data_IF_255173733679
#
_entry.id   IF_255173733679
#
_cell.length_a   1.000
_cell.length_b   1.000
_cell.length_c   1.000
_cell.angle_alpha   90.00
_cell.angle_beta   90.00
_cell.angle_gamma   90.00
#
_symmetry.space_group_name_H-M   'P 1'
#
loop_
_entity.id
_entity.type
_entity.pdbx_description
1 polymer ?
#
# COMPACT_ATOMS: atom_id res chain seq x y z
N UNK A 1 -10.44 -8.56 70.95
CA UNK A 1 -10.94 -7.90 69.61
C UNK A 1 -9.86 -8.26 68.33
N UNK A 2 -10.34 -9.29 67.70
CA UNK A 2 -9.36 -9.48 66.30
C UNK A 2 -10.53 -8.79 65.32
N UNK A 3 -9.47 -7.47 64.82
CA UNK A 3 -10.77 -7.18 63.37
C UNK A 3 -9.84 -7.98 61.80
N UNK A 4 -11.12 -8.07 61.85
CA UNK A 4 -10.53 -9.16 60.32
C UNK A 4 -10.78 -8.02 59.06
N UNK A 5 -10.03 -7.49 58.12
CA UNK A 5 -10.43 -6.67 56.96
C UNK A 5 -10.22 -7.46 55.96
N UNK A 6 -11.21 -7.76 55.56
CA UNK A 6 -11.78 -8.35 54.53
C UNK A 6 -11.55 -7.82 53.25
N UNK A 7 -9.99 -7.73 52.66
CA UNK A 7 -9.51 -7.35 51.14
C UNK A 7 -11.01 -7.91 50.11
N UNK A 8 -11.56 -7.19 49.69
CA UNK A 8 -12.58 -7.51 48.55
C UNK A 8 -11.28 -7.16 47.30
N UNK A 9 -10.78 -8.14 46.71
CA UNK A 9 -10.21 -7.97 45.62
C UNK A 9 -11.17 -8.40 44.17
N UNK A 10 -11.60 -7.03 43.67
CA UNK A 10 -12.56 -7.21 42.54
C UNK A 10 -11.32 -7.39 41.22
N UNK A 11 -12.17 -8.40 41.25
CA UNK A 11 -10.99 -9.12 39.58
C UNK A 11 -11.68 -8.47 38.26
N UNK A 12 -11.31 -7.28 37.85
CA UNK A 12 -11.21 -6.71 36.34
C UNK A 12 -11.39 -8.13 35.55
N UNK A 13 -12.94 -8.62 35.46
CA UNK A 13 -12.66 -9.66 33.94
C UNK A 13 -12.37 -8.71 32.88
N UNK A 14 -11.50 -8.62 32.21
CA UNK A 14 -11.22 -8.42 30.57
C UNK A 14 -12.22 -8.78 30.03
N UNK A 15 -13.74 -8.43 29.57
CA UNK A 15 -14.42 -9.09 28.70
C UNK A 15 -13.89 -8.65 27.31
N UNK A 16 -14.01 -9.71 26.46
CA UNK A 16 -13.55 -9.63 25.27
C UNK A 16 -14.20 -8.26 24.16
N UNK A 17 -13.20 -7.69 23.92
CA UNK A 17 -13.84 -6.45 22.82
C UNK A 17 -14.73 -7.07 21.87
N UNK A 18 -15.83 -7.03 22.22
CA UNK A 18 -16.82 -7.59 20.66
C UNK A 18 -16.51 -7.06 20.00
N UNK A 19 -16.48 -7.11 18.55
CA UNK A 19 -16.52 -6.57 17.20
C UNK A 19 -17.07 -5.99 17.59
N UNK A 20 -17.41 -4.21 17.07
CA UNK A 20 -18.95 -3.42 16.71
C UNK A 20 -18.58 -2.55 15.79
N UNK A 21 -18.74 -2.65 14.43
CA UNK A 21 -19.12 -1.93 13.32
C UNK A 21 -19.23 -0.27 13.62
N UNK A 22 -18.37 0.83 13.74
CA UNK A 22 -18.74 2.58 14.50
C UNK A 22 -18.24 2.20 15.77
N UNK A 23 -17.71 1.54 16.76
CA UNK A 23 -17.33 1.64 17.98
C UNK A 23 -16.08 2.32 17.90
N UNK A 24 -15.84 3.55 19.08
CA UNK A 24 -15.06 4.50 18.88
C UNK A 24 -14.18 3.85 20.35
N UNK A 25 -12.96 4.50 19.67
CA UNK A 25 -11.93 4.29 20.70
C UNK A 25 -11.39 5.94 20.86
N UNK A 26 -10.30 5.87 22.57
CA UNK A 26 -9.97 7.13 22.54
C UNK A 26 -8.81 7.78 22.12
N UNK A 27 -8.56 9.21 21.46
CA UNK A 27 -7.34 9.35 20.60
C UNK A 27 -6.16 9.08 21.21
N UNK A 28 -5.23 8.69 20.47
CA UNK A 28 -3.51 8.10 20.92
C UNK A 28 -2.85 9.23 20.53
N UNK A 29 -3.56 10.25 19.92
CA UNK A 29 -2.37 11.28 18.71
C UNK A 29 -1.73 11.41 20.09
N UNK A 30 -0.21 12.03 19.05
CA UNK A 30 0.73 12.69 19.65
C UNK A 30 1.32 13.86 18.66
N UNK A 31 1.76 14.75 18.83
CA UNK A 31 2.77 15.72 18.20
C UNK A 31 3.85 15.44 18.64
N UNK A 32 5.09 15.51 17.75
CA UNK A 32 6.46 15.31 18.10
C UNK A 32 7.26 15.77 17.16
N UNK A 33 8.61 16.81 17.52
CA UNK A 33 9.66 16.90 15.99
C UNK A 33 10.59 15.55 15.89
N UNK A 34 10.68 15.53 14.79
CA UNK A 34 11.48 14.18 14.60
C UNK A 34 13.02 14.96 15.50
N UNK A 35 13.93 14.35 15.72
CA UNK A 35 15.09 14.72 16.53
C UNK A 35 16.28 15.14 15.80
N UNK A 36 15.86 14.87 14.52
CA UNK A 36 17.65 14.40 13.89
C UNK A 36 16.71 15.86 12.69
N UNK A 37 15.72 16.44 12.07
CA UNK A 37 15.16 17.29 11.25
C UNK A 37 14.30 18.18 11.87
N UNK A 38 14.07 18.39 12.89
CA UNK A 38 13.26 19.03 13.48
C UNK A 38 11.64 18.70 12.38
N UNK A 39 11.56 17.97 11.57
CA UNK A 39 10.04 18.00 11.24
C UNK A 39 8.96 17.74 11.94
N UNK A 40 7.96 18.30 11.39
CA UNK A 40 7.03 17.72 12.52
C UNK A 40 6.29 16.31 12.17
N UNK A 41 6.09 15.32 13.00
CA UNK A 41 5.44 14.40 13.38
C UNK A 41 4.23 14.24 14.46
N UNK A 42 2.85 13.50 13.24
CA UNK A 42 1.62 13.46 14.04
C UNK A 42 1.56 11.92 14.20
N UNK A 43 1.43 11.42 14.94
CA UNK A 43 1.31 10.38 15.32
C UNK A 43 0.18 10.01 15.66
N UNK A 44 -0.72 9.57 14.71
CA UNK A 44 -2.07 9.04 15.29
C UNK A 44 -2.45 7.95 16.04
N UNK A 45 -2.06 6.85 16.06
CA UNK A 45 -1.76 6.12 17.21
C UNK A 45 -0.57 5.79 17.90
N UNK A 46 -0.32 5.37 19.04
CA UNK A 46 0.99 5.46 19.84
C UNK A 46 0.76 4.54 20.94
N UNK A 47 -0.18 3.90 20.99
CA UNK A 47 -0.29 2.72 22.34
C UNK A 47 0.89 1.29 21.96
N UNK A 48 1.54 1.17 22.76
CA UNK A 48 2.55 0.55 22.50
C UNK A 48 1.94 -0.96 22.70
N UNK A 49 2.56 -2.26 21.89
CA UNK A 49 2.09 -3.82 21.42
C UNK A 49 0.48 -4.05 20.55
N UNK A 50 0.01 -2.94 20.38
CA UNK A 50 -0.59 -3.06 19.52
C UNK A 50 -0.32 -2.61 17.80
N UNK A 51 -0.43 -3.82 17.19
CA UNK A 51 0.30 -3.93 15.93
C UNK A 51 -0.85 -2.82 15.13
N UNK A 52 -0.27 -1.84 14.27
CA UNK A 52 -1.01 -0.93 13.75
C UNK A 52 -0.18 -0.82 12.11
N UNK A 53 -0.80 -1.16 11.46
CA UNK A 53 -0.06 -0.79 9.67
C UNK A 53 -1.17 -0.10 8.72
N UNK A 54 -0.25 0.92 8.32
CA UNK A 54 -1.46 1.47 6.94
C UNK A 54 -1.58 0.86 6.36
N UNK A 55 -2.36 1.12 5.10
CA UNK A 55 -3.04 0.29 3.93
C UNK A 55 -1.46 0.36 2.78
N UNK A 56 -1.03 -0.79 1.84
CA UNK A 56 -0.43 -0.86 1.23
C UNK A 56 -0.02 0.87 0.29
N UNK A 57 0.67 0.96 -0.01
CA UNK A 57 1.40 2.11 -0.86
C UNK A 57 0.29 2.37 -1.91
N UNK A 58 0.51 1.06 -2.34
CA UNK A 58 -0.60 1.72 -4.11
C UNK A 58 -2.07 2.06 -3.83
N UNK A 59 -2.57 2.26 -2.75
CA UNK A 59 -3.63 2.26 -2.33
C UNK A 59 -3.66 3.83 -1.97
N UNK A 60 -5.36 4.33 -1.54
CA UNK A 60 -5.70 5.48 -1.53
C UNK A 60 -5.53 4.96 0.19
N UNK A 61 -5.39 5.94 1.04
CA UNK A 61 -5.28 6.11 2.79
C UNK A 61 -6.36 6.85 3.36
N UNK A 62 -6.78 8.08 2.51
CA UNK A 62 -7.12 9.09 3.32
C UNK A 62 -9.12 9.19 2.43
N UNK A 63 -9.87 8.96 3.65
CA UNK A 63 -11.53 9.29 3.00
C UNK A 63 -11.41 10.42 2.30
N UNK A 64 -12.65 10.65 1.82
CA UNK A 64 -12.96 11.39 0.37
C UNK A 64 -12.60 13.02 0.54
N UNK A 65 -13.60 13.05 2.05
CA UNK A 65 -12.81 14.76 2.94
C UNK A 65 -12.05 14.96 3.23
N UNK A 66 -10.63 13.93 3.20
CA UNK A 66 -9.54 14.27 3.45
C UNK A 66 -9.31 14.66 5.13
N UNK A 67 -10.43 13.70 6.13
CA UNK A 67 -10.35 13.78 7.75
C UNK A 67 -10.25 12.50 8.36
N UNK A 68 -9.99 11.50 7.53
CA UNK A 68 -9.84 10.27 8.12
C UNK A 68 -8.60 9.53 7.45
N UNK A 69 -8.05 8.66 8.13
CA UNK A 69 -6.67 7.65 7.56
C UNK A 69 -7.11 6.30 7.81
N UNK A 70 -7.30 5.17 7.01
CA UNK A 70 -7.52 4.31 7.53
C UNK A 70 -6.66 3.06 7.10
N UNK A 71 -6.38 2.41 8.23
CA UNK A 71 -5.64 1.50 8.76
C UNK A 71 -5.74 0.27 9.13
N UNK A 72 -5.18 -0.89 9.82
CA UNK A 72 -4.90 -2.33 10.09
C UNK A 72 -4.73 -2.05 11.41
N UNK A 73 -5.40 -2.94 12.31
CA UNK A 73 -5.10 -2.61 13.89
C UNK A 73 -5.50 -4.13 14.70
N UNK A 74 -4.77 -4.66 15.15
CA UNK A 74 -4.71 -5.42 16.13
C UNK A 74 -5.84 -5.03 17.38
N UNK A 75 -6.31 -3.85 17.34
CA UNK A 75 -7.14 -3.38 18.64
C UNK A 75 -8.24 -4.07 18.86
N UNK A 76 -8.87 -4.47 17.72
CA UNK A 76 -9.88 -5.57 17.45
C UNK A 76 -9.46 -6.77 16.08
N UNK A 77 -9.40 -7.50 16.46
CA UNK A 77 -8.74 -8.86 15.77
C UNK A 77 -9.05 -8.83 14.55
N UNK A 78 -8.97 -8.84 13.64
CA UNK A 78 -9.35 -9.00 11.72
C UNK A 78 -10.04 -7.87 11.56
N UNK A 79 -10.14 -6.74 12.35
CA UNK A 79 -11.37 -5.81 11.98
C UNK A 79 -9.96 -4.14 11.39
N UNK A 80 -10.46 -3.63 10.59
CA UNK A 80 -10.24 -2.60 10.15
C UNK A 80 -10.60 -0.85 10.72
N UNK A 81 -9.81 0.16 10.69
CA UNK A 81 -10.15 1.20 11.72
C UNK A 81 -9.86 2.26 10.80
N UNK A 82 -10.59 3.26 11.21
CA UNK A 82 -9.74 4.76 10.72
C UNK A 82 -9.39 5.78 12.14
N UNK A 83 -8.79 6.52 11.59
CA UNK A 83 -8.12 7.39 12.41
C UNK A 83 -8.82 8.76 11.90
N UNK A 84 -9.24 9.90 12.98
CA UNK A 84 -9.48 11.28 12.37
C UNK A 84 -8.33 11.86 12.55
N UNK A 85 -7.70 12.80 11.53
CA UNK A 85 -6.37 12.85 11.74
C UNK A 85 -6.72 14.35 12.51
N UNK A 86 -7.39 15.40 12.74
CA UNK A 86 -7.38 16.29 13.81
C UNK A 86 -7.28 15.92 15.03
N UNK A 87 -8.88 15.05 15.83
CA UNK A 87 -9.15 14.81 16.78
C UNK A 87 -8.69 13.34 17.04
N UNK A 88 -7.83 12.21 16.67
CA UNK A 88 -6.99 11.13 17.12
C UNK A 88 -8.60 10.11 17.06
N UNK A 89 -9.50 10.59 17.20
CA UNK A 89 -10.68 10.23 17.48
C UNK A 89 -10.76 8.59 16.86
N UNK A 90 -10.36 7.31 16.84
CA UNK A 90 -10.25 5.86 16.07
C UNK A 90 -12.09 5.27 15.93
N UNK A 91 -12.64 4.92 15.10
CA UNK A 91 -13.42 3.82 14.77
C UNK A 91 -13.05 2.74 14.22
N UNK A 92 -13.78 1.90 14.56
CA UNK A 92 -13.99 0.56 13.63
C UNK A 92 -14.68 0.47 12.69
N UNK A 93 -14.10 0.11 11.20
CA UNK A 93 -14.90 0.05 10.19
C UNK A 93 -15.54 -0.83 9.55
N UNK A 94 -14.87 -1.75 10.33
CA UNK A 94 -15.66 -3.29 9.81
C UNK A 94 -15.73 -4.28 10.70
N UNK A 95 -16.88 -5.30 10.53
CA UNK A 95 -17.30 -6.36 11.50
C UNK A 95 -17.90 -7.75 10.84
N UNK A 96 -16.91 -8.52 10.91
CA UNK A 96 -16.84 -10.17 10.51
C UNK A 96 -15.53 -10.10 10.20
N UNK A 97 -14.56 -9.29 9.74
CA UNK A 97 -13.44 -9.55 9.27
C UNK A 97 -13.57 -9.00 8.05
N UNK A 98 -12.09 -8.76 7.66
CA UNK A 98 -11.60 -8.61 5.85
C UNK A 98 -10.62 -9.42 5.82
N UNK A 99 -10.09 -9.32 4.09
CA UNK A 99 -9.01 -9.96 3.80
C UNK A 99 -8.43 -9.22 2.90
N UNK A 100 -6.95 -9.42 2.15
CA UNK A 100 -6.22 -8.47 1.64
C UNK A 100 -6.35 -7.30 2.00
N UNK A 101 -6.80 -6.24 0.50
CA UNK A 101 -6.30 -4.68 0.68
C UNK A 101 -7.60 -4.13 0.99
N UNK A 102 -7.55 -3.46 1.30
CA UNK A 102 -8.64 -2.15 1.92
C UNK A 102 -8.77 -1.06 0.98
N UNK A 103 -9.48 -0.54 0.04
CA UNK A 103 -10.10 -0.07 -1.15
C UNK A 103 -10.79 1.73 -0.17
N UNK A 104 -9.82 2.24 0.23
CA UNK A 104 -10.80 3.63 0.37
C UNK A 104 -11.03 4.35 -0.89
N UNK A 105 -12.55 5.02 -0.67
CA UNK A 105 -12.68 5.57 -2.29
C UNK A 105 -11.97 7.02 -2.22
N UNK A 106 -11.62 7.85 -3.64
CA UNK A 106 -11.60 9.17 -3.49
C UNK A 106 -12.48 9.81 -3.69
N UNK A 107 -13.61 9.56 -4.26
CA UNK A 107 -14.45 10.45 -4.51
C UNK A 107 -15.80 10.59 -3.77
N UNK A 108 -16.26 8.88 -3.25
CA UNK A 108 -17.09 9.20 -2.35
C UNK A 108 -16.47 8.18 -0.87
N UNK A 109 -17.68 8.39 -0.05
CA UNK A 109 -17.02 8.18 1.43
C UNK A 109 -17.29 6.60 1.58
N UNK A 110 -16.79 6.10 1.01
CA UNK A 110 -17.17 4.55 1.00
C UNK A 110 -15.54 3.55 1.16
N UNK A 111 -15.70 2.76 1.71
CA UNK A 111 -14.32 1.75 1.81
C UNK A 111 -15.35 0.17 1.08
N UNK A 112 -14.18 -0.20 0.46
CA UNK A 112 -14.31 -1.91 -0.47
C UNK A 112 -13.53 -2.73 0.27
N UNK A 113 -13.92 -3.50 0.75
CA UNK A 113 -12.85 -4.84 1.23
C UNK A 113 -13.47 -6.37 0.84
N UNK A 114 -12.98 -7.18 0.85
CA UNK A 114 -13.08 -8.52 0.62
C UNK A 114 -13.14 -8.99 2.31
N UNK A 115 -14.15 -10.13 2.15
CA UNK A 115 -14.50 -11.08 3.27
C UNK A 115 -14.89 -12.59 2.86
N UNK A 116 -14.47 -13.80 3.60
CA UNK A 116 -14.58 -14.91 3.49
C UNK A 116 -16.46 -15.10 3.03
N UNK A 117 -16.63 -15.33 1.89
CA UNK A 117 -18.38 -16.00 1.78
C UNK A 117 -18.12 -17.26 2.63
N UNK A 118 -19.38 -17.51 2.91
CA UNK A 118 -19.36 -18.99 3.68
C UNK A 118 -20.78 -19.25 3.55
N UNK A 119 -21.08 -20.78 3.53
CA UNK A 119 -22.71 -21.57 3.13
C UNK A 119 -23.18 -21.48 4.61
N UNK A 120 -24.09 -22.10 4.58
CA UNK A 120 -24.92 -22.39 5.97
C UNK A 120 -24.67 -23.35 7.20
N UNK A 121 -23.24 -23.92 6.68
CA UNK A 121 -22.58 -25.39 7.03
C UNK A 121 -21.02 -24.17 7.69
N UNK A 122 -20.81 -23.12 7.37
CA UNK A 122 -19.93 -22.61 7.52
C UNK A 122 -18.71 -22.82 6.50
N UNK A 123 -18.91 -23.67 5.66
CA UNK A 123 -17.63 -23.67 4.54
C UNK A 123 -17.20 -22.64 3.39
N UNK A 124 -16.56 -22.40 3.04
CA UNK A 124 -15.72 -21.39 2.01
C UNK A 124 -16.53 -21.62 1.08
N UNK A 125 -17.07 -20.36 0.32
CA UNK A 125 -17.51 -20.57 -0.70
C UNK A 125 -17.24 -19.75 -2.17
N UNK A 126 -16.33 -18.37 -1.17
CA UNK A 126 -15.53 -17.32 -2.45
C UNK A 126 -15.66 -15.91 -1.21
N UNK A 127 -14.98 -15.04 -2.04
CA UNK A 127 -15.32 -13.66 -1.80
C UNK A 127 -16.18 -12.60 -2.10
N UNK A 128 -16.60 -12.46 -0.83
CA UNK A 128 -17.61 -11.31 -1.00
C UNK A 128 -17.19 -9.88 -1.26
N UNK A 129 -17.20 -9.17 -2.04
CA UNK A 129 -17.08 -7.61 -2.07
C UNK A 129 -18.34 -7.03 -1.47
N UNK A 130 -17.32 -6.25 -0.74
CA UNK A 130 -18.45 -5.25 0.38
C UNK A 130 -17.77 -3.95 0.23
N UNK A 131 -19.12 -3.39 0.40
CA UNK A 131 -18.80 -1.82 0.87
C UNK A 131 -19.80 -1.09 1.81
N UNK A 132 -18.67 -0.08 2.44
CA UNK A 132 -18.92 0.38 3.41
C UNK A 132 -19.18 1.95 3.30
N UNK A 133 -20.58 3.10 3.91
CA UNK A 133 -20.87 3.54 3.65
C UNK A 133 -20.14 4.34 5.60
N UNK A 134 -18.96 5.40 4.91
CA UNK A 134 -18.32 6.06 5.75
C UNK A 134 -19.11 6.98 6.62
N UNK A 135 -19.46 7.96 5.77
CA UNK A 135 -20.35 9.02 5.76
C UNK A 135 -21.16 8.67 7.20
N UNK A 136 -22.16 7.91 7.04
CA UNK A 136 -23.05 7.62 7.76
C UNK A 136 -22.50 6.49 9.20
N UNK A 137 -21.89 5.62 9.23
CA UNK A 137 -21.15 5.06 10.07
C UNK A 137 -20.37 6.09 10.78
N UNK A 138 -19.69 7.60 10.60
CA UNK A 138 -18.95 7.92 11.40
C UNK A 138 -20.32 9.14 12.33
N UNK A 139 -20.98 9.00 11.13
CA UNK A 139 -22.33 10.22 12.06
C UNK A 139 -23.11 9.42 12.98
N UNK A 140 -23.42 8.28 12.34
CA UNK A 140 -23.90 7.25 14.03
C UNK A 140 -23.12 7.19 15.02
N UNK A 141 -21.93 6.89 15.06
CA UNK A 141 -20.82 6.51 15.52
C UNK A 141 -20.64 8.12 16.43
N UNK A 142 -20.55 9.18 15.93
CA UNK A 142 -20.60 10.58 17.23
C UNK A 142 -21.63 10.84 17.61
N UNK A 143 -22.89 10.31 17.00
CA UNK A 143 -24.17 10.26 17.50
C UNK A 143 -24.35 9.69 18.46
N UNK A 144 -23.64 8.60 18.88
CA UNK A 144 -23.82 7.55 19.76
C UNK A 144 -25.56 6.55 19.47
N UNK A 145 -25.44 6.53 18.35
CA UNK A 145 -26.92 5.49 17.53
C UNK A 145 -26.53 5.10 16.75
N UNK A 146 -25.43 3.74 17.05
CA UNK A 146 -25.25 3.23 16.00
C UNK A 146 -26.23 2.09 16.16
N UNK A 147 -26.09 1.11 14.56
CA UNK A 147 -27.32 0.19 13.99
C UNK A 147 -26.22 -0.90 13.94
N UNK A 148 -27.09 -1.75 13.48
CA UNK A 148 -26.78 -3.08 13.28
C UNK A 148 -25.60 -3.18 11.80
N UNK A 149 -24.81 -3.75 11.82
CA UNK A 149 -23.87 -3.47 10.20
C UNK A 149 -24.37 -3.19 8.93
N UNK A 150 -25.17 -3.83 8.80
CA UNK A 150 -26.44 -4.07 7.60
C UNK A 150 -27.02 -2.94 7.55
N UNK A 151 -26.69 -1.65 8.29
CA UNK A 151 -26.87 -0.24 7.92
C UNK A 151 -26.00 1.01 7.40
N UNK A 152 -24.87 -0.21 7.17
CA UNK A 152 -23.77 0.64 7.25
C UNK A 152 -22.95 0.05 5.32
N UNK A 153 -22.70 -1.39 5.92
CA UNK A 153 -23.09 -1.93 4.57
C UNK A 153 -23.37 -2.42 3.69
N UNK A 154 -23.07 -2.87 2.65
CA UNK A 154 -23.70 -3.62 1.73
C UNK A 154 -22.81 -4.69 0.50
N UNK A 155 -23.47 -5.63 0.29
CA UNK A 155 -22.33 -7.15 -0.22
C UNK A 155 -22.90 -6.50 -1.87
N UNK A 156 -21.82 -6.17 -2.51
CA UNK A 156 -21.88 -5.81 -3.91
C UNK A 156 -22.25 -6.98 -4.83
N UNK A 157 -21.15 -7.96 -4.21
CA UNK A 157 -21.33 -9.66 -4.72
C UNK A 157 -20.64 -10.86 -4.16
N UNK A 158 -20.56 -11.81 -4.75
CA UNK A 158 -19.65 -13.09 -3.88
C UNK A 158 -18.77 -13.29 -5.22
N UNK A 159 -17.36 -13.65 -5.62
CA UNK A 159 -16.57 -13.67 -6.54
C UNK A 159 -16.35 -15.47 -5.93
N UNK A 160 -16.30 -16.23 -6.74
CA UNK A 160 -16.43 -17.59 -6.69
C UNK A 160 -14.85 -18.34 -6.35
N UNK A 161 -15.47 -19.03 -5.17
CA UNK A 161 -13.90 -19.30 -4.64
C UNK A 161 -13.53 -20.21 -5.76
N UNK A 162 -13.34 -20.64 -6.48
CA UNK A 162 -12.41 -21.30 -7.86
C UNK A 162 -11.88 -20.23 -8.46
N UNK A 163 -12.25 -18.94 -8.55
CA UNK A 163 -11.88 -17.86 -9.18
C UNK A 163 -10.88 -16.98 -8.53
N UNK A 164 -11.19 -17.04 -7.23
CA UNK A 164 -10.32 -15.80 -6.28
C UNK A 164 -10.47 -16.49 -4.81
N UNK A 165 -9.32 -16.79 -4.21
CA UNK A 165 -9.42 -17.34 -3.03
C UNK A 165 -8.97 -16.49 -1.95
N UNK A 166 -7.99 -15.71 -2.57
CA UNK A 166 -7.27 -14.53 -1.76
C UNK A 166 -7.72 -13.35 -1.48
N UNK A 167 -8.05 -11.97 -0.92
CA UNK A 167 -8.35 -10.70 -0.86
C UNK A 167 -7.34 -9.82 -1.45
N UNK A 168 -6.78 -9.99 -2.42
CA UNK A 168 -6.40 -8.60 -3.38
C UNK A 168 -7.24 -8.23 -4.12
N UNK A 169 -7.13 -7.27 -4.04
CA UNK A 169 -7.96 -6.51 -4.81
C UNK A 169 -7.43 -4.60 -5.20
N UNK A 170 -7.87 -3.76 -5.59
CA UNK A 170 -8.09 -2.92 -6.34
C UNK A 170 -9.28 -1.91 -6.70
N UNK A 171 -9.39 -0.82 -6.33
CA UNK A 171 -10.51 -0.17 -6.87
C UNK A 171 -10.38 0.65 -8.24
N UNK A 172 -11.33 0.67 -8.72
CA UNK A 172 -10.96 1.47 -10.32
C UNK A 172 -11.61 3.14 -9.89
N UNK A 173 -10.55 3.75 -10.92
CA UNK A 173 -10.94 4.98 -10.75
C UNK A 173 -12.09 5.86 -11.51
N UNK A 174 -13.24 4.66 -11.37
CA UNK A 174 -14.61 5.27 -11.60
C UNK A 174 -15.29 4.70 -10.27
N UNK A 175 -14.69 4.17 -9.71
CA UNK A 175 -15.59 3.00 -8.55
C UNK A 175 -16.28 2.72 -8.46
N UNK A 176 -16.83 2.12 -9.91
CA UNK A 176 -17.68 1.09 -10.39
C UNK A 176 -17.23 -0.16 -10.59
N UNK A 177 -15.78 -0.43 -10.53
CA UNK A 177 -15.20 -1.65 -10.68
C UNK A 177 -14.13 -1.73 -9.59
N UNK A 178 -14.27 -3.23 -8.81
CA UNK A 178 -12.82 -3.77 -8.45
C UNK A 178 -12.52 -4.60 -9.25
N UNK A 179 -10.86 -4.49 -9.59
CA UNK A 179 -9.68 -5.60 -9.86
C UNK A 179 -9.34 -6.35 -8.92
N UNK A 180 -9.54 -7.57 -9.12
CA UNK A 180 -8.80 -8.71 -7.92
C UNK A 180 -7.69 -9.74 -8.29
N UNK A 181 -6.81 -10.67 -7.71
CA UNK A 181 -6.01 -10.98 -8.42
C UNK A 181 -7.10 -12.87 -8.44
N UNK A 182 -6.29 -13.48 -10.30
CA UNK A 182 -7.43 -15.07 -10.20
C UNK A 182 -6.50 -15.85 -9.91
N UNK A 183 -6.89 -17.17 -8.59
CA UNK A 183 -6.02 -17.81 -8.59
C UNK A 183 -5.72 -18.74 -9.97
N UNK A 184 -4.30 -19.27 -9.89
CA UNK A 184 -3.95 -19.84 -10.65
C UNK A 184 -4.54 -21.11 -11.16
N UNK A 185 -5.38 -21.94 -10.62
CA UNK A 185 -6.24 -22.97 -11.20
C UNK A 185 -7.32 -22.22 -12.42
N UNK A 186 -7.61 -21.45 -11.91
CA UNK A 186 -8.98 -20.54 -12.30
C UNK A 186 -8.13 -20.12 -13.63
N UNK A 187 -6.89 -19.25 -13.90
CA UNK A 187 -6.03 -18.73 -14.28
C UNK A 187 -5.56 -19.62 -15.83
N UNK A 188 -5.52 -20.69 -15.43
CA UNK A 188 -5.10 -21.85 -16.45
C UNK A 188 -6.10 -22.28 -17.17
N UNK A 189 -7.39 -21.72 -17.16
CA UNK A 189 -8.78 -22.48 -17.91
C UNK A 189 -8.73 -20.93 -19.18
N UNK A 190 -7.94 -20.31 -19.13
CA UNK A 190 -7.84 -19.46 -19.92
C UNK A 190 -6.78 -19.20 -21.33
N UNK A 191 -6.69 -18.46 -22.26
CA UNK A 191 -5.87 -18.52 -22.94
C UNK A 191 -4.99 -17.09 -22.59
N UNK A 192 -3.90 -18.11 -21.69
CA UNK A 192 -2.40 -17.38 -21.25
C UNK A 192 -2.01 -16.11 -22.62
N UNK A 193 -2.39 -15.25 -22.13
CA UNK A 193 -1.32 -14.32 -22.69
C UNK A 193 0.03 -14.31 -23.50
N UNK A 194 0.36 -13.83 -25.01
CA UNK A 194 1.47 -14.15 -24.83
C UNK A 194 3.09 -13.70 -24.35
N UNK A 195 3.57 -14.41 -24.08
CA UNK A 195 5.40 -14.11 -23.24
C UNK A 195 6.22 -12.96 -24.01
N UNK A 196 5.54 -11.32 -23.38
CA UNK A 196 6.27 -10.23 -23.81
C UNK A 196 7.19 -10.47 -22.74
N UNK A 197 8.13 -10.51 -21.66
CA UNK A 197 8.80 -10.74 -20.97
C UNK A 197 10.04 -10.73 -21.62
N UNK A 198 11.27 -10.27 -21.13
CA UNK A 198 12.83 -10.23 -21.81
C UNK A 198 13.38 -11.96 -21.87
N UNK A 199 14.00 -12.49 -22.50
CA UNK A 199 14.64 -13.25 -22.26
C UNK A 199 15.73 -14.00 -21.43
N UNK A 200 15.63 -13.16 -20.55
CA UNK A 200 16.86 -13.38 -19.58
C UNK A 200 15.95 -13.45 -17.96
N UNK A 201 17.00 -14.16 -16.92
CA UNK A 201 16.70 -13.97 -15.46
C UNK A 201 15.96 -15.46 -15.19
N UNK A 202 15.86 -16.12 -13.94
CA UNK A 202 14.97 -16.89 -13.65
C UNK A 202 13.79 -17.39 -14.27
N UNK A 203 13.17 -18.14 -15.11
CA UNK A 203 11.95 -18.16 -15.35
C UNK A 203 10.46 -18.67 -14.91
N UNK A 204 11.18 -19.24 -13.88
CA UNK A 204 10.05 -20.15 -12.54
C UNK A 204 10.28 -19.18 -11.76
N UNK A 205 10.87 -18.08 -11.75
CA UNK A 205 10.40 -17.28 -10.30
C UNK A 205 8.94 -16.80 -10.65
N UNK A 206 8.41 -16.21 -9.47
CA UNK A 206 7.03 -16.24 -9.51
C UNK A 206 6.55 -16.72 -10.65
N UNK A 207 6.34 -17.96 -10.89
CA UNK A 207 6.09 -18.71 -12.01
C UNK A 207 4.07 -18.58 -11.60
N UNK A 208 3.67 -18.29 -12.96
CA UNK A 208 2.41 -18.42 -13.11
C UNK A 208 2.05 -19.79 -13.17
N UNK A 209 0.23 -19.74 -13.77
CA UNK A 209 -0.13 -18.61 -14.44
C UNK A 209 -0.88 -17.99 -13.39
N UNK A 210 -1.26 -16.43 -13.51
CA UNK A 210 -1.76 -15.79 -12.80
C UNK A 210 -2.98 -15.46 -13.68
N UNK A 211 -3.73 -13.87 -13.10
CA UNK A 211 -4.37 -13.39 -13.58
C UNK A 211 -4.75 -11.92 -13.03
N UNK A 212 -5.50 -11.40 -13.78
CA UNK A 212 -7.03 -9.99 -13.25
C UNK A 212 -8.23 -10.31 -13.56
N UNK A 213 -9.06 -10.23 -12.61
CA UNK A 213 -10.34 -10.45 -13.00
C UNK A 213 -11.39 -9.46 -12.54
N UNK A 214 -12.14 -8.53 -12.96
CA UNK A 214 -13.40 -7.79 -12.00
C UNK A 214 -14.09 -7.92 -11.64
N UNK A 215 -15.04 -6.85 -11.38
CA UNK A 215 -16.61 -6.99 -10.15
C UNK A 215 -17.14 -6.11 -10.75
N UNK A 216 -17.94 -5.88 -11.15
CA UNK A 216 -19.24 -4.90 -11.44
C UNK A 216 -19.43 -4.48 -9.60
N UNK A 217 -19.83 -3.30 -9.34
CA UNK A 217 -19.94 -3.32 -8.18
C UNK A 217 -21.65 -3.18 -8.20
N UNK A 218 -22.42 -2.96 -8.97
CA UNK A 218 -23.51 -2.57 -9.20
C UNK A 218 -24.66 -3.57 -9.25
N UNK A 219 -24.16 -4.52 -9.92
CA UNK A 219 -24.43 -5.85 -10.67
C UNK A 219 -24.21 -7.01 -10.08
N UNK A 220 -22.66 -7.22 -9.15
CA UNK A 220 -22.07 -8.29 -8.22
C UNK A 220 -21.20 -8.84 -9.70
N UNK A 221 -21.22 -8.50 -10.93
CA UNK A 221 -21.36 -9.82 -12.02
C UNK A 221 -19.52 -9.87 -11.91
N UNK A 222 -18.89 -10.70 -11.37
CA UNK A 222 -17.70 -10.84 -11.82
C UNK A 222 -16.75 -11.95 -13.23
N UNK A 223 -15.67 -11.46 -13.64
CA UNK A 223 -15.77 -11.77 -14.66
C UNK A 223 -14.14 -12.04 -15.16
N UNK A 224 -13.24 -12.76 -15.59
CA UNK A 224 -11.68 -12.39 -16.03
C UNK A 224 -11.64 -11.07 -16.66
N UNK A 225 -10.49 -10.58 -16.83
CA UNK A 225 -9.65 -9.74 -17.53
C UNK A 225 -8.52 -10.27 -18.33
N UNK A 226 -7.65 -10.63 -18.14
CA UNK A 226 -6.25 -11.47 -18.45
C UNK A 226 -5.52 -12.76 -17.74
N UNK A 227 -5.20 -13.69 -18.31
CA UNK A 227 -4.49 -14.58 -17.53
C UNK A 227 -3.05 -14.79 -18.42
N UNK A 228 -2.05 -14.46 -17.37
CA UNK A 228 -0.08 -13.94 -17.40
C UNK A 228 0.34 -15.37 -17.25
N UNK A 229 1.51 -15.78 -17.38
CA UNK A 229 2.77 -16.45 -17.21
C UNK A 229 3.27 -16.44 -16.49
N UNK A 230 2.90 -15.94 -15.27
CA UNK A 230 3.49 -15.07 -14.13
C UNK A 230 2.34 -14.77 -13.23
N UNK A 231 2.99 -14.41 -11.71
CA UNK A 231 2.48 -14.51 -10.49
C UNK A 231 1.90 -13.02 -10.64
N UNK A 232 0.97 -12.70 -10.62
CA UNK A 232 0.42 -11.19 -10.34
C UNK A 232 -0.18 -10.82 -8.81
N UNK A 233 0.53 -9.74 -8.45
CA UNK A 233 0.44 -8.68 -7.52
C UNK A 233 0.66 -7.24 -7.40
N UNK A 234 0.04 -6.37 -6.35
CA UNK A 234 0.11 -4.97 -6.16
C UNK A 234 -0.50 -5.05 -7.03
N UNK A 235 -1.99 -5.12 -7.59
CA UNK A 235 -2.82 -4.91 -8.36
C UNK A 235 -3.44 -3.15 -8.19
N UNK A 236 -3.23 -2.08 -9.17
CA UNK A 236 -3.74 -0.95 -8.89
C UNK A 236 -4.48 -0.35 -9.54
N UNK A 237 -5.76 0.08 -9.45
CA UNK A 237 -6.68 0.93 -10.45
C UNK A 237 -6.24 2.21 -10.87
N UNK A 238 -6.24 2.59 -11.96
CA UNK A 238 -5.79 4.12 -12.38
C UNK A 238 -6.61 4.95 -11.42
N UNK A 239 -6.24 5.96 -10.68
CA UNK A 239 -7.11 6.67 -10.33
C UNK A 239 -7.94 8.20 -11.33
N UNK A 240 -7.29 8.53 -12.30
CA UNK A 240 -7.22 9.38 -13.23
C UNK A 240 -7.63 8.81 -14.75
N UNK A 241 -7.21 7.69 -15.16
CA UNK A 241 -7.85 6.81 -16.08
C UNK A 241 -9.05 5.71 -15.98
N UNK A 242 -10.13 5.82 -15.81
CA UNK A 242 -11.11 4.37 -15.04
C UNK A 242 -10.64 3.37 -16.59
N UNK A 243 -10.44 1.95 -16.19
CA UNK A 243 -10.35 1.12 -16.40
C UNK A 243 -8.97 0.52 -17.13
N UNK A 244 -8.19 1.40 -16.64
CA UNK A 244 -6.49 1.13 -16.48
C UNK A 244 -6.32 0.59 -15.20
N UNK A 245 -5.55 -1.08 -15.33
CA UNK A 245 -5.14 -2.08 -14.35
C UNK A 245 -3.37 -1.79 -14.41
N UNK A 246 -2.86 -1.17 -12.82
CA UNK A 246 -1.28 -1.54 -13.25
C UNK A 246 -1.36 -2.62 -12.35
N UNK A 247 -0.29 -3.56 -12.48
CA UNK A 247 0.09 -4.82 -11.62
C UNK A 247 1.58 -5.12 -11.33
N UNK A 248 2.27 -6.22 -10.74
CA UNK A 248 3.10 -6.45 -11.43
C UNK A 248 3.53 -7.93 -11.46
N UNK A 249 4.53 -8.59 -11.90
CA UNK A 249 5.30 -9.73 -12.18
C UNK A 249 6.18 -10.01 -10.37
N UNK A 250 4.77 -10.91 -9.32
CA UNK A 250 5.33 -10.78 -8.16
C UNK A 250 6.32 -11.88 -7.84
N UNK A 251 7.29 -11.50 -6.84
CA UNK A 251 8.65 -12.35 -7.18
C UNK A 251 9.62 -11.76 -5.60
N UNK A 252 9.02 -11.01 -4.87
CA UNK A 252 10.05 -10.09 -3.91
C UNK A 252 10.89 -10.04 -4.42
N UNK A 253 10.36 -8.49 -5.59
CA UNK A 253 11.47 -7.74 -6.25
C UNK A 253 12.16 -8.06 -7.25
N UNK A 254 11.93 -9.72 -8.00
CA UNK A 254 13.55 -10.06 -8.48
C UNK A 254 13.02 -10.63 -9.98
N UNK A 255 11.53 -10.24 -10.79
CA UNK A 255 10.95 -10.14 -11.67
C UNK A 255 12.01 -9.88 -12.62
N UNK A 256 11.74 -10.86 -14.15
CA UNK A 256 12.62 -10.11 -14.70
C UNK A 256 11.84 -8.96 -15.59
N UNK A 257 10.59 -8.55 -15.36
CA UNK A 257 10.31 -7.34 -16.03
C UNK A 257 8.76 -7.26 -15.12
N UNK A 258 8.76 -6.41 -14.34
CA UNK A 258 8.07 -6.23 -13.05
C UNK A 258 6.88 -5.82 -13.32
N UNK A 259 6.67 -4.50 -13.94
CA UNK A 259 5.78 -3.67 -14.08
C UNK A 259 4.65 -4.00 -15.36
N UNK A 260 3.83 -4.05 -15.20
CA UNK A 260 2.61 -4.39 -16.36
C UNK A 260 1.30 -3.35 -15.85
N UNK A 261 1.38 -3.33 -17.54
CA UNK A 261 -0.42 -2.86 -17.26
C UNK A 261 -1.38 -3.46 -18.63
N UNK A 262 -3.02 -3.28 -18.11
CA UNK A 262 -4.28 -3.99 -18.80
C UNK A 262 -5.32 -3.21 -18.86
N UNK A 263 -5.56 -2.93 -19.45
CA UNK A 263 -7.06 -2.50 -20.06
C UNK A 263 -8.47 -3.36 -19.01
N UNK A 264 -9.46 -3.09 -18.53
CA UNK A 264 -9.96 -3.41 -17.96
C UNK A 264 -11.30 -4.42 -18.90
N UNK A 265 -10.92 -3.87 -20.22
CA UNK A 265 -11.91 -5.28 -21.22
C UNK A 265 -10.35 -6.24 -21.84
N UNK A 266 -9.37 -6.37 -21.24
CA UNK A 266 -8.29 -7.30 -21.40
C UNK A 266 -7.48 -6.90 -22.69
N UNK A 267 -7.55 -5.60 -23.20
CA UNK A 267 -6.89 -5.16 -24.41
C UNK A 267 -5.56 -4.20 -23.55
N UNK A 268 -4.56 -4.38 -24.70
CA UNK A 268 -3.47 -3.12 -24.24
C UNK A 268 -2.42 -4.15 -23.18
N UNK A 269 -2.31 -5.28 -23.20
CA UNK A 269 -1.51 -5.95 -22.05
C UNK A 269 -0.30 -5.49 -22.68
N UNK A 270 0.75 -4.92 -21.53
CA UNK A 270 2.09 -4.62 -22.15
C UNK A 270 2.90 -4.47 -20.91
N UNK A 271 4.00 -4.25 -20.30
CA UNK A 271 4.97 -3.93 -19.61
C UNK A 271 4.84 -2.03 -20.24
N UNK A 272 4.67 -1.48 -18.94
CA UNK A 272 4.82 -0.69 -18.52
C UNK A 272 6.17 0.23 -19.54
N UNK A 273 7.41 -0.30 -18.91
CA UNK A 273 8.36 0.36 -19.74
C UNK A 273 9.05 -1.32 -19.80
N UNK A 274 10.42 -1.19 -20.77
CA UNK A 274 11.09 -2.79 -20.68
C UNK A 274 12.08 -2.37 -19.96
N UNK A 275 12.45 -3.19 -18.94
CA UNK A 275 13.09 -3.46 -17.99
C UNK A 275 14.65 -4.04 -18.78
N UNK A 276 15.60 -4.06 -18.19
CA UNK A 276 17.20 -4.43 -19.14
C UNK A 276 17.57 -5.58 -18.15
N UNK A 277 18.04 -6.30 -18.47
CA UNK A 277 18.73 -7.32 -17.64
C UNK A 277 19.11 -6.95 -16.36
N UNK A 278 20.23 -5.50 -15.98
CA UNK A 278 20.67 -4.82 -15.28
C UNK A 278 19.54 -4.47 -14.34
N UNK A 279 18.58 -4.15 -14.55
CA UNK A 279 17.13 -3.59 -13.82
C UNK A 279 16.43 -4.50 -13.03
N UNK A 280 16.96 -4.24 -11.30
CA UNK A 280 16.29 -4.48 -10.48
C UNK A 280 15.11 -3.84 -10.06
N UNK A 281 13.97 -3.70 -10.55
CA UNK A 281 12.84 -2.60 -10.30
C UNK A 281 12.36 -3.57 -8.55
N UNK A 282 12.05 -2.81 -8.15
CA UNK A 282 10.73 -3.15 -6.63
C UNK A 282 9.68 -2.06 -6.78
N UNK A 283 8.75 -2.51 -6.05
CA UNK A 283 7.62 -1.07 -5.68
C UNK A 283 7.36 -0.29 -6.55
N UNK A 284 6.24 -0.41 -7.07
CA UNK A 284 5.80 0.56 -7.60
C UNK A 284 3.92 1.18 -7.54
N UNK A 285 4.11 2.88 -7.87
CA UNK A 285 2.81 3.27 -7.40
C UNK A 285 2.53 4.59 -8.62
N UNK A 286 1.03 4.52 -8.50
CA UNK A 286 0.40 5.42 -9.37
C UNK A 286 0.20 6.55 -9.04
N UNK A 287 1.12 7.59 -9.46
CA UNK A 287 1.57 9.25 -8.37
C UNK A 287 0.50 10.50 -9.50
N UNK A 288 0.18 9.84 -11.24
CA UNK A 288 -0.67 10.85 -11.42
C UNK A 288 -1.71 9.96 -12.79
N UNK A 289 -2.19 11.08 -13.53
CA UNK A 289 -2.86 9.97 -14.85
C UNK A 289 -1.88 9.16 -15.85
N UNK A 290 -0.34 9.85 -15.93
CA UNK A 290 0.29 9.06 -16.88
C UNK A 290 1.55 8.71 -15.87
N UNK A 291 1.73 8.65 -14.85
CA UNK A 291 3.14 8.33 -14.11
C UNK A 291 3.23 7.39 -13.29
N UNK A 292 4.15 6.29 -13.20
CA UNK A 292 4.24 5.33 -12.29
C UNK A 292 5.62 5.67 -11.87
N UNK A 293 5.41 5.91 -10.29
CA UNK A 293 6.89 6.08 -9.48
C UNK A 293 7.20 4.65 -9.09
N UNK A 294 8.95 4.40 -9.29
CA UNK A 294 9.43 2.88 -9.06
C UNK A 294 10.63 2.95 -8.61
N UNK A 295 11.39 2.31 -7.64
CA UNK A 295 12.31 1.74 -7.37
C UNK A 295 13.29 1.18 -8.32
N UNK A 296 14.71 1.64 -8.61
CA UNK A 296 15.43 0.84 -8.96
C UNK A 296 16.56 0.61 -8.12
N UNK A 297 16.63 -0.66 -7.62
CA UNK A 297 17.60 -0.92 -6.17
C UNK A 297 19.06 -1.56 -6.80
N UNK A 298 19.44 -2.10 -7.80
CA UNK A 298 20.58 -2.12 -8.29
C UNK A 298 20.27 -3.02 -9.64
N UNK A 299 21.74 -4.00 -9.72
CA UNK A 299 21.85 -4.98 -10.62
C UNK A 299 21.64 -6.35 -9.89
N UNK A 300 20.23 -6.91 -10.91
CA UNK A 300 19.79 -8.14 -11.08
C UNK A 300 20.77 -9.28 -10.69
N UNK A 301 21.37 -9.97 -9.79
CA UNK A 301 22.13 -11.63 -10.52
C UNK A 301 20.95 -12.08 -11.64
N UNK A 302 21.25 -12.45 -12.64
CA UNK A 302 20.55 -13.38 -13.34
C UNK A 302 20.80 -14.98 -13.33
N UNK A 303 21.98 -15.20 -12.37
CA UNK A 303 21.75 -16.96 -12.27
C UNK A 303 22.45 -16.88 -11.02
N UNK A 304 21.90 -17.52 -9.75
CA UNK A 304 22.87 -18.24 -8.60
C UNK A 304 23.87 -19.16 -9.40
N UNK A 305 25.08 -17.84 -8.92
CA UNK A 305 26.52 -18.91 -9.21
C UNK A 305 27.30 -17.84 -10.29
N UNK A 306 26.38 -17.78 -11.12
CA UNK A 306 27.59 -16.41 -12.24
C UNK A 306 27.28 -14.92 -11.69
N UNK A 307 27.46 -14.59 -10.62
CA UNK A 307 27.93 -13.13 -10.48
C UNK A 307 29.42 -12.62 -11.20
N UNK A 308 28.90 -12.65 -12.59
CA UNK A 308 29.58 -12.29 -14.01
C UNK A 308 29.76 -10.72 -13.09
N UNK A 309 31.30 -10.12 -12.99
CA UNK A 309 31.39 -9.11 -13.21
C UNK A 309 30.93 -8.39 -14.27
N UNK A 310 29.92 -7.38 -14.51
CA UNK A 310 29.69 -7.22 -16.11
C UNK A 310 30.97 -5.77 -16.09
N UNK A 311 31.71 -6.10 -16.76
CA UNK A 311 32.99 -5.52 -17.58
C UNK A 311 32.17 -4.17 -17.70
N UNK A 312 32.77 -3.07 -17.12
CA UNK A 312 32.17 -1.67 -17.04
C UNK A 312 31.83 -1.47 -15.75
N UNK A 313 31.32 -2.08 -14.84
CA UNK A 313 30.49 -1.99 -13.52
C UNK A 313 31.26 -2.24 -12.63
N UNK A 314 32.42 -1.91 -12.80
CA UNK A 314 33.80 -2.32 -12.15
C UNK A 314 33.88 -0.77 -10.84
N UNK A 315 33.25 -0.88 -9.60
CA UNK A 315 33.78 0.48 -8.75
C UNK A 315 33.65 1.75 -8.61
N UNK A 316 31.99 2.13 -9.11
CA UNK A 316 31.32 3.27 -9.22
C UNK A 316 30.40 3.11 -7.69
N UNK A 317 30.49 1.74 -6.94
CA UNK A 317 30.38 1.43 -6.08
C UNK A 317 30.20 2.38 -4.53
N UNK A 318 31.24 3.12 -4.63
CA UNK A 318 31.57 4.45 -4.04
C UNK A 318 30.71 5.80 -4.22
N UNK A 319 30.47 5.81 -5.03
CA UNK A 319 29.51 6.86 -5.76
C UNK A 319 28.51 7.24 -4.95
N UNK A 320 28.06 7.81 -3.77
CA UNK A 320 26.98 8.23 -3.66
C UNK A 320 25.84 9.07 -4.68
N UNK A 321 26.06 8.86 -6.08
CA UNK A 321 25.06 9.49 -6.56
C UNK A 321 24.24 8.45 -7.50
N UNK A 322 24.63 7.35 -7.31
CA UNK A 322 24.52 5.91 -7.87
C UNK A 322 24.00 4.81 -7.30
N UNK A 323 23.77 5.05 -5.74
CA UNK A 323 24.04 4.00 -5.05
C UNK A 323 25.07 3.34 -5.26
N UNK A 324 24.98 2.00 -3.96
CA UNK A 324 26.07 0.94 -3.54
C UNK A 324 26.23 0.06 -5.02
N UNK A 325 25.19 -0.34 -5.46
CA UNK A 325 25.11 -1.29 -6.77
C UNK A 325 25.09 -0.61 -8.15
N UNK A 326 24.57 0.87 -8.18
CA UNK A 326 24.35 1.58 -9.30
C UNK A 326 25.53 2.00 -9.95
N UNK A 327 25.68 2.22 -11.50
CA UNK A 327 26.82 3.15 -12.12
C UNK A 327 26.02 4.37 -12.73
N UNK A 328 27.26 4.95 -13.50
CA UNK A 328 26.72 6.16 -14.16
C UNK A 328 25.65 5.70 -15.31
N UNK A 329 26.06 4.73 -15.88
CA UNK A 329 25.40 3.57 -17.41
C UNK A 329 24.06 3.26 -16.63
N UNK A 330 24.02 2.34 -15.25
CA UNK A 330 22.97 1.74 -14.62
C UNK A 330 23.05 1.93 -13.29
N UNK A 331 22.08 3.81 -12.81
CA UNK A 331 22.11 4.31 -11.96
C UNK A 331 20.56 3.83 -11.37
N UNK A 332 20.89 3.88 -9.77
CA UNK A 332 19.90 3.17 -9.22
C UNK A 332 19.17 4.62 -8.33
N UNK A 333 17.90 4.12 -7.78
CA UNK A 333 17.17 5.12 -7.25
C UNK A 333 15.44 5.37 -7.58
N UNK A 334 14.60 6.26 -6.72
CA UNK A 334 13.64 6.70 -7.24
C UNK A 334 13.43 7.31 -8.93
N UNK A 335 12.50 6.30 -9.87
CA UNK A 335 12.19 6.61 -11.03
C UNK A 335 10.72 6.79 -11.42
N UNK A 336 10.51 7.70 -12.38
CA UNK A 336 9.33 7.73 -12.64
C UNK A 336 9.08 7.09 -14.26
N UNK A 337 8.36 6.71 -14.66
CA UNK A 337 7.82 6.13 -15.85
C UNK A 337 6.81 7.05 -16.32
N UNK A 338 7.06 7.93 -17.35
CA UNK A 338 5.90 7.97 -18.02
C UNK A 338 4.80 7.02 -18.49
N UNK A 339 3.91 6.56 -18.42
CA UNK A 339 2.86 5.09 -18.91
C UNK A 339 2.55 5.50 -20.32
N UNK A 340 2.26 6.45 -20.71
CA UNK A 340 2.26 6.87 -22.44
C UNK A 340 3.62 6.61 -23.32
N UNK A 341 4.61 7.83 -22.83
CA UNK A 341 5.84 7.50 -23.55
C UNK A 341 6.55 5.91 -23.35
N UNK A 342 6.78 5.67 -22.33
CA UNK A 342 7.38 4.66 -21.53
C UNK A 342 8.66 5.40 -21.49
N UNK A 343 9.19 6.34 -21.65
CA UNK A 343 9.93 7.12 -20.81
C UNK A 343 10.40 7.21 -19.32
N UNK A 344 11.44 7.01 -19.08
CA UNK A 344 12.09 6.90 -17.77
C UNK A 344 12.81 8.20 -17.21
N UNK A 345 12.61 8.76 -16.08
CA UNK A 345 13.00 9.66 -15.37
C UNK A 345 13.86 9.10 -13.86
N UNK A 346 15.28 9.28 -13.54
CA UNK A 346 15.87 8.83 -12.64
C UNK A 346 15.72 10.08 -12.05
N UNK A 347 14.96 10.09 -10.34
CA UNK A 347 14.47 11.24 -10.07
C UNK A 347 15.98 11.57 -8.97
N UNK A 348 16.27 10.40 -8.37
CA UNK A 348 17.86 10.50 -7.46
C UNK A 348 17.91 9.19 -6.89
N UNK A 349 18.87 9.12 -6.19
CA UNK A 349 19.19 8.32 -5.18
C UNK A 349 19.74 8.47 -3.72
N UNK A 350 19.67 8.13 -2.37
CA UNK A 350 20.07 8.25 -1.05
C UNK A 350 21.82 8.25 -1.30
N UNK A 351 22.50 8.89 -0.76
CA UNK A 351 23.70 8.56 -0.44
C UNK A 351 24.46 7.10 0.02
N UNK A 352 24.94 6.01 -0.25
CA UNK A 352 25.18 5.23 0.18
C UNK A 352 24.07 3.97 0.97
N UNK A 353 22.99 4.14 0.20
CA UNK A 353 22.00 3.05 0.74
C UNK A 353 20.79 3.43 -0.63
N UNK A 354 20.13 2.73 -0.71
CA UNK A 354 18.79 2.33 -1.66
C UNK A 354 17.42 3.13 -1.03
N UNK A 355 15.99 3.26 -2.15
CA UNK A 355 15.29 3.42 -2.02
C UNK A 355 14.59 1.75 -1.57
N UNK A 356 13.45 1.58 -0.67
CA UNK A 356 12.52 0.61 -1.08
C UNK A 356 11.36 0.63 -1.41
N UNK A 357 10.54 1.51 -0.69
CA UNK A 357 9.26 2.16 -1.15
C UNK A 357 9.03 3.52 -1.62
N UNK A 358 8.09 3.72 -2.54
CA UNK A 358 8.34 4.91 -3.28
C UNK A 358 6.79 5.39 -3.55
N UNK A 359 6.98 6.42 -3.54
CA UNK A 359 5.85 7.38 -3.83
C UNK A 359 5.76 8.67 -4.44
N UNK A 360 4.69 9.08 -5.15
CA UNK A 360 4.48 10.38 -5.58
C UNK A 360 3.73 12.03 -5.33
N UNK A 361 3.75 12.88 -5.10
CA UNK A 361 3.29 13.78 -4.99
C UNK A 361 2.11 13.97 -6.29
N UNK A 362 1.02 14.15 -5.94
CA UNK A 362 -0.19 14.17 -7.45
C UNK A 362 0.28 15.33 -7.88
N UNK A 363 0.44 16.42 -7.27
CA UNK A 363 0.95 17.72 -8.30
C UNK A 363 2.19 17.59 -9.29
N UNK A 364 3.18 16.40 -8.94
CA UNK A 364 4.00 15.82 -9.99
C UNK A 364 5.52 16.67 -9.21
N UNK A 365 5.27 17.89 -8.22
CA UNK A 365 6.87 18.19 -7.90
C UNK A 365 8.14 17.12 -6.76
N UNK A 366 7.02 16.27 -6.34
CA UNK A 366 7.76 15.21 -4.99
C UNK A 366 7.89 14.06 -5.66
N UNK A 367 8.75 13.54 -5.50
CA UNK A 367 8.80 11.73 -4.84
C UNK A 367 9.66 11.92 -3.66
N UNK A 368 9.05 10.21 -3.08
CA UNK A 368 9.33 10.25 -1.55
C UNK A 368 9.70 8.58 -1.62
N UNK A 369 10.74 8.45 -0.67
CA UNK A 369 11.08 6.56 -0.70
C UNK A 369 11.53 6.36 0.84
N UNK A 370 11.40 5.49 1.26
CA UNK A 370 12.26 5.35 2.33
C UNK A 370 13.33 4.10 2.26
N UNK A 371 14.47 4.78 2.66
CA UNK A 371 15.82 3.59 2.62
C UNK A 371 16.28 2.34 3.31
N UNK A 372 16.66 1.71 3.56
CA UNK A 372 17.09 0.14 4.13
C UNK A 372 17.55 0.95 5.91
N UNK A 373 18.07 2.18 6.57
CA UNK A 373 17.77 3.13 7.50
C UNK A 373 16.58 3.14 8.26
N UNK A 374 15.37 3.06 7.33
CA UNK A 374 14.23 3.45 7.46
C UNK A 374 13.90 4.87 7.83
N UNK A 375 14.55 5.97 6.98
CA UNK A 375 14.42 7.39 6.99
C UNK A 375 13.92 7.15 6.02
N UNK A 376 13.14 8.74 5.81
CA UNK A 376 11.98 9.35 4.81
C UNK A 376 12.91 10.49 4.11
N UNK A 377 12.87 10.11 2.87
CA UNK A 377 13.57 11.32 2.04
C UNK A 377 12.36 11.71 1.27
N UNK A 378 12.44 12.80 0.75
CA UNK A 378 11.81 13.44 -0.27
C UNK A 378 12.71 13.59 -1.47
N UNK A 379 12.62 13.64 -2.88
CA UNK A 379 13.42 14.64 -3.66
C UNK A 379 12.62 15.47 -4.80
N UNK A 380 13.11 16.56 -4.66
CA UNK A 380 12.36 17.76 -5.72
C UNK A 380 12.67 17.50 -6.82
N UNK A 381 11.73 16.88 -8.01
CA UNK A 381 11.64 16.39 -9.40
C UNK A 381 12.21 17.54 -10.04
N UNK A 382 12.38 18.98 -10.07
CA UNK A 382 12.58 19.96 -10.75
C UNK A 382 14.55 20.14 -10.42
N UNK A 383 15.12 19.88 -9.50
CA UNK A 383 15.91 20.53 -8.91
C UNK A 383 16.74 19.03 -8.34
N UNK A 384 16.50 18.20 -8.47
CA UNK A 384 17.31 16.73 -7.93
C UNK A 384 17.65 17.07 -6.53
N UNK A 385 17.34 17.55 -5.59
CA UNK A 385 17.30 17.88 -4.37
C UNK A 385 16.71 17.00 -3.41
N UNK A 386 17.61 16.42 -2.67
CA UNK A 386 17.23 15.27 -1.69
C UNK A 386 17.07 15.93 -0.69
N UNK A 387 16.02 15.74 0.55
CA UNK A 387 15.51 15.85 1.59
C UNK A 387 15.63 14.80 2.53
N UNK A 388 16.20 14.51 3.97
CA UNK A 388 15.94 14.25 4.83
C UNK A 388 14.34 14.65 5.11
N UNK A 389 13.28 13.74 5.57
CA UNK A 389 12.44 14.73 6.40
C UNK A 389 12.01 14.03 7.68
N UNK A 390 12.45 12.52 7.85
CA UNK A 390 12.68 12.00 9.41
C UNK A 390 13.79 10.74 9.34
N UNK A 391 13.79 10.43 10.76
CA UNK A 391 14.87 8.99 10.88
C UNK A 391 14.26 8.09 12.14
N UNK A 392 14.67 7.46 12.21
CA UNK A 392 15.04 6.87 13.96
C UNK A 392 13.60 6.02 13.80
N UNK A 393 13.24 5.33 12.59
CA UNK A 393 11.80 4.76 12.44
C UNK A 393 12.21 3.43 12.81
N UNK A 394 13.33 2.87 13.79
CA UNK A 394 13.71 1.53 13.97
C UNK A 394 14.10 0.54 13.03
N UNK A 395 15.07 -0.03 12.53
CA UNK A 395 14.96 -0.58 11.65
C UNK A 395 14.77 -2.00 12.19
N UNK A 396 14.57 -2.16 13.58
CA UNK A 396 13.59 -3.39 14.53
C UNK A 396 12.34 -3.59 13.58
N UNK A 397 12.08 -2.37 13.13
CA UNK A 397 10.48 -2.41 12.85
C UNK A 397 10.33 -3.66 12.40
N UNK A 398 8.89 -4.24 12.13
CA UNK A 398 8.19 -5.50 11.64
C UNK A 398 8.28 -5.60 10.08
N UNK A 399 8.32 -4.02 9.24
CA UNK A 399 7.87 -3.40 8.06
C UNK A 399 8.66 -2.29 8.54
N UNK A 400 9.20 -2.08 6.90
CA UNK A 400 9.45 -0.80 6.56
C UNK A 400 8.40 0.53 6.56
N UNK A 401 8.85 2.15 6.13
CA UNK A 401 7.68 3.06 6.37
C UNK A 401 6.53 3.30 5.67
N UNK A 402 7.06 2.82 4.59
CA UNK A 402 5.79 2.51 3.38
C UNK A 402 5.17 4.29 3.15
N UNK A 403 5.86 5.27 2.72
CA UNK A 403 5.47 6.52 2.26
C UNK A 403 4.12 6.64 1.24
N UNK A 404 3.26 7.35 1.70
CA UNK A 404 2.09 7.81 0.99
C UNK A 404 1.64 9.06 0.95
N UNK A 405 1.84 10.20 0.08
CA UNK A 405 1.29 11.17 -0.26
C UNK A 405 -0.20 11.58 0.14
N UNK A 406 -0.06 12.56 0.87
CA UNK A 406 -2.00 12.66 1.09
C UNK A 406 -2.30 13.47 -0.32
N UNK A 407 -2.99 13.42 -0.88
CA UNK A 407 -3.95 13.91 -2.05
C UNK A 407 -3.66 15.65 -2.57
N UNK A 408 -3.11 16.01 -1.65
CA UNK A 408 -2.75 17.82 -1.54
C UNK A 408 -1.35 18.38 -1.40
N UNK A 409 -1.01 16.51 -1.42
CA UNK A 409 0.98 17.00 -0.99
C UNK A 409 1.56 17.57 -0.02
N UNK A 410 0.60 17.94 1.18
CA UNK A 410 1.04 18.29 2.38
C UNK A 410 1.81 17.76 3.08
N UNK A 411 1.40 16.19 3.23
CA UNK A 411 1.22 15.27 4.23
C UNK A 411 2.07 14.22 3.27
N UNK A 412 2.67 13.53 4.05
CA UNK A 412 3.19 12.15 3.88
C UNK A 412 2.87 11.01 5.31
N UNK A 413 1.87 10.06 4.83
CA UNK A 413 1.69 9.04 5.99
C UNK A 413 2.38 7.99 5.93
N UNK A 414 3.48 7.49 6.62
CA UNK A 414 4.48 6.49 7.12
C UNK A 414 3.62 5.63 8.15
N UNK A 415 4.06 4.67 8.68
CA UNK A 415 4.31 3.70 9.93
C UNK A 415 5.46 3.55 10.35
N UNK A 416 5.46 3.61 11.18
CA UNK A 416 6.38 3.26 12.52
C UNK A 416 6.57 2.88 13.93
N UNK A 417 7.78 2.42 14.18
CA UNK A 417 7.99 1.75 15.25
C UNK A 417 9.04 3.13 16.35
N UNK A 418 9.17 4.17 15.71
CA UNK A 418 9.71 4.85 16.95
C UNK A 418 9.16 4.94 18.02
N UNK A 419 8.09 5.32 18.54
CA UNK A 419 7.31 5.56 19.81
C UNK A 419 7.09 4.19 20.44
N UNK A 420 7.79 2.83 20.50
CA UNK A 420 7.30 1.68 20.58
C UNK A 420 8.71 1.18 21.37
N UNK A 421 8.18 0.76 22.40
CA UNK A 421 8.95 0.13 23.62
C UNK A 421 9.71 -1.24 23.00
N UNK A 422 8.86 -1.87 22.17
CA UNK A 422 9.30 -3.31 21.94
C UNK A 422 10.58 -2.88 20.51
N UNK A 423 10.21 -1.98 20.16
CA UNK A 423 11.13 -1.65 18.65
C UNK A 423 10.71 -2.46 17.60
N UNK A 424 9.29 -2.56 17.77
CA UNK A 424 8.65 -3.63 16.27
C UNK A 424 7.35 -3.29 16.45
N UNK A 425 6.88 -3.05 17.32
CA UNK A 425 5.07 -2.81 17.11
C UNK A 425 5.27 -1.42 16.23
N UNK A 426 4.08 -1.07 15.35
CA UNK A 426 4.26 0.35 14.60
C UNK A 426 2.97 1.35 14.41
N UNK A 427 2.92 2.18 14.70
CA UNK A 427 1.87 3.21 14.36
C UNK A 427 1.65 4.09 13.28
N UNK A 428 0.98 4.41 13.19
CA UNK A 428 0.15 5.37 11.74
C UNK A 428 0.76 6.58 12.38
N UNK A 429 1.33 7.33 11.56
CA UNK A 429 2.36 8.44 11.67
C UNK A 429 2.22 9.76 10.11
N UNK A 430 1.75 10.85 10.00
CA UNK A 430 1.59 11.76 9.28
C UNK A 430 3.21 12.29 9.79
N UNK A 431 3.60 12.91 8.45
CA UNK A 431 5.16 13.74 8.22
C UNK A 431 4.51 14.65 7.56
N UNK A 432 4.89 15.95 8.52
CA UNK A 432 4.20 16.99 7.89
C UNK A 432 5.14 17.94 7.10
N UNK A 433 5.13 18.35 5.43
CA UNK A 433 5.66 18.64 4.48
C UNK A 433 6.11 20.45 4.92
N UNK A 434 7.35 20.60 4.96
CA UNK A 434 7.84 21.76 5.96
C UNK A 434 6.92 22.72 5.03
N UNK A 435 6.90 24.05 5.63
CA UNK A 435 6.28 24.75 4.60
C UNK A 435 6.91 25.18 3.52
N UNK A 436 8.11 25.92 3.59
CA UNK A 436 8.81 26.28 2.97
C UNK A 436 9.06 25.13 1.35
N UNK A 437 9.22 24.31 1.65
CA UNK A 437 9.17 22.82 0.53
C UNK A 437 7.63 23.38 -0.22
N UNK A 438 6.41 23.25 0.80
CA UNK A 438 5.07 23.09 0.20
C UNK A 438 4.65 24.97 -0.66
N UNK A 439 5.81 25.88 -0.34
CA UNK A 439 5.47 26.90 -0.51
C UNK A 439 6.49 27.02 -2.59
N UNK A 440 7.47 26.29 -2.28
CA UNK A 440 7.99 26.53 -3.41
C UNK A 440 7.37 26.59 -4.32
N UNK A 441 6.64 26.07 -4.98
CA UNK A 441 5.99 25.97 -5.80
C UNK A 441 4.19 26.10 -6.06
N UNK A 442 3.93 27.03 -5.02
CA UNK A 442 2.81 27.93 -4.83
C UNK A 442 2.70 28.89 -5.55
N UNK A 443 2.08 28.84 -7.17
CA UNK A 443 2.29 30.04 -7.41
C UNK A 443 1.56 31.17 -7.31
#
# INVERSE_FOLDING_TARGET
MRRIITFCLTALMAMPVLAQMGRRFPSERKVIKDPKTGVELVFLTSKSGTGDSKIYQTHNQWTSDGKWVVFRSDRVKGEAMAVNEETGTMVQITEGGFSGMLCVARKSMNLYHMREAKDKKGNRTGMEVVEVNLERLFADSEAGKLKKKTAYERICGTIPIEMCSEGDMALDGSEELVYFRLDKEFARKYPIAEQIAPNFGPRNMGAGPGGIGKMDLATGKAEPVVAVHFKVGHIQGNPWHPGEVIFCWETGGKAPQRTWMVNADGTNLRPIYRETEHDWVTHEAVISADELVIAIIGHRPINKGEQKKIEGLESFATSNDWGPSGTKEYATGIAVVNMRTRELTLEGQVPGDNFWHVAGSQDGHWVAGDDFARELWVIDRHTGERILLTAGHKTTARDHVHPTFKPDGTEIEIQSAMLSEDGRSMNICIVRMPQHLIDRYKK
#
